data_IF_724279911457
#
_entry.id   IF_724279911457
#
_cell.length_a   1.000
_cell.length_b   1.000
_cell.length_c   1.000
_cell.angle_alpha   90.00
_cell.angle_beta   90.00
_cell.angle_gamma   90.00
#
_symmetry.space_group_name_H-M   'P 1'
#
loop_
_entity.id
_entity.type
_entity.pdbx_description
1 polymer ?
#
# COMPACT_ATOMS: atom_id res chain seq x y z
N UNK A 1 -6.26 3.88 -26.68
CA UNK A 1 -5.82 5.07 -25.62
C UNK A 1 -4.32 5.54 -26.06
N UNK A 2 -4.51 7.35 -26.07
CA UNK A 2 -3.27 7.65 -26.62
C UNK A 2 -2.00 7.33 -26.04
N UNK A 3 -0.79 7.75 -26.39
CA UNK A 3 0.72 7.13 -26.12
C UNK A 3 1.04 8.52 -24.85
N UNK A 4 0.16 9.61 -25.31
CA UNK A 4 0.08 10.45 -24.15
C UNK A 4 -0.49 10.17 -22.21
N UNK A 5 -1.80 9.73 -23.37
CA UNK A 5 -2.47 9.17 -21.60
C UNK A 5 -1.71 7.88 -21.26
N UNK A 6 -0.90 6.54 -21.35
CA UNK A 6 -0.29 6.12 -21.24
C UNK A 6 0.61 6.28 -20.21
N UNK A 7 1.78 7.52 -20.75
CA UNK A 7 2.68 7.81 -20.04
C UNK A 7 1.90 8.65 -18.63
N UNK A 8 0.89 9.28 -19.02
CA UNK A 8 -0.07 10.42 -17.57
C UNK A 8 -0.32 9.15 -17.04
N UNK A 9 -1.12 7.86 -16.99
CA UNK A 9 -1.23 6.72 -16.38
C UNK A 9 0.20 6.27 -15.50
N UNK A 10 1.16 6.17 -16.30
CA UNK A 10 2.52 5.53 -15.65
C UNK A 10 3.09 6.22 -14.71
N UNK A 11 2.76 7.91 -14.61
CA UNK A 11 3.54 8.64 -14.09
C UNK A 11 3.03 8.64 -12.33
N UNK A 12 1.28 8.62 -12.68
CA UNK A 12 0.93 8.35 -11.27
C UNK A 12 0.78 6.92 -10.79
N UNK A 13 1.28 6.07 -11.40
CA UNK A 13 1.62 4.75 -10.59
C UNK A 13 2.65 4.63 -10.05
N UNK A 14 4.09 5.41 -10.44
CA UNK A 14 5.20 5.44 -10.15
C UNK A 14 4.96 6.45 -8.79
N UNK A 15 4.40 7.67 -8.90
CA UNK A 15 4.06 8.31 -7.71
C UNK A 15 3.37 7.57 -6.49
N UNK A 16 2.31 6.37 -7.04
CA UNK A 16 1.62 5.39 -5.82
C UNK A 16 3.09 4.12 -5.61
N UNK A 17 4.09 3.45 -6.69
CA UNK A 17 4.65 2.64 -6.17
C UNK A 17 5.70 3.69 -4.82
N UNK A 18 6.18 4.60 -5.26
CA UNK A 18 6.96 5.40 -4.59
C UNK A 18 6.06 5.97 -3.28
N UNK A 19 5.03 6.24 -3.05
CA UNK A 19 4.72 6.43 -1.67
C UNK A 19 4.53 5.14 -1.01
N UNK A 20 4.14 4.05 -1.43
CA UNK A 20 4.03 2.48 -0.61
C UNK A 20 5.62 2.34 -0.26
N UNK A 21 6.42 2.15 -1.14
CA UNK A 21 7.77 2.39 -0.14
C UNK A 21 8.13 2.92 0.63
N UNK A 22 8.05 4.46 0.63
CA UNK A 22 8.04 5.29 1.60
C UNK A 22 7.55 4.81 2.85
N UNK A 23 6.22 4.45 2.92
CA UNK A 23 5.38 4.14 3.93
C UNK A 23 6.03 2.96 4.47
N UNK A 24 6.21 1.83 3.94
CA UNK A 24 6.73 0.66 4.27
C UNK A 24 8.58 1.61 5.50
N UNK A 25 9.23 1.75 4.76
CA UNK A 25 10.28 1.96 5.18
C UNK A 25 10.11 2.80 6.14
N UNK A 26 9.37 3.99 6.57
CA UNK A 26 8.79 4.78 7.76
C UNK A 26 8.16 3.74 8.69
N UNK A 27 7.81 2.73 8.31
CA UNK A 27 7.60 0.99 9.54
C UNK A 27 8.76 0.36 9.54
N UNK A 28 9.82 0.90 9.24
CA UNK A 28 11.03 0.40 10.25
C UNK A 28 12.09 -0.51 9.00
N UNK A 29 11.09 -0.93 7.83
CA UNK A 29 11.61 -1.91 6.48
C UNK A 29 12.80 -1.08 5.80
N UNK A 30 14.35 -2.24 5.31
CA UNK A 30 14.80 -1.51 4.94
C UNK A 30 15.28 -1.75 3.59
N UNK A 31 16.00 -0.83 2.70
CA UNK A 31 15.88 -1.23 1.45
C UNK A 31 17.44 -1.69 0.96
N UNK A 32 17.62 -2.89 0.20
CA UNK A 32 18.73 -2.93 -0.28
C UNK A 32 18.76 -2.94 -1.96
N UNK A 33 19.80 -2.53 -2.46
CA UNK A 33 19.79 -2.77 -3.80
C UNK A 33 20.46 -3.40 -4.63
N UNK A 34 19.64 -4.74 -5.06
CA UNK A 34 20.80 -6.13 -5.23
C UNK A 34 20.63 -5.94 -7.07
N UNK A 35 21.00 -5.72 -8.18
CA UNK A 35 21.20 -5.72 -9.10
C UNK A 35 19.88 -4.48 -9.62
N UNK A 36 19.16 -5.31 -10.29
CA UNK A 36 17.73 -4.56 -11.12
C UNK A 36 16.56 -4.53 -9.73
N UNK A 37 17.06 -5.14 -8.82
CA UNK A 37 16.04 -5.39 -8.03
C UNK A 37 16.10 -4.49 -6.84
N UNK A 38 15.44 -4.22 -6.01
CA UNK A 38 15.07 -3.45 -4.63
C UNK A 38 14.75 -4.25 -3.48
N UNK A 39 15.53 -5.07 -2.59
CA UNK A 39 14.59 -5.96 -1.77
C UNK A 39 14.42 -5.33 -0.71
N UNK A 40 12.68 -5.37 0.04
CA UNK A 40 12.90 -4.26 0.98
C UNK A 40 12.12 -5.54 2.14
N UNK A 41 12.87 -5.50 3.28
CA UNK A 41 12.65 -6.56 4.42
C UNK A 41 12.49 -5.83 5.56
N UNK A 42 11.67 -6.11 6.68
CA UNK A 42 11.63 -5.68 8.23
C UNK A 42 12.62 -6.53 9.04
N UNK A 43 13.14 -6.19 10.10
CA UNK A 43 14.21 -6.99 10.80
C UNK A 43 13.33 -8.18 12.12
N UNK A 44 12.36 -7.43 12.43
CA UNK A 44 11.20 -8.01 13.35
C UNK A 44 9.78 -8.50 12.47
N UNK A 45 9.03 -8.10 11.85
CA UNK A 45 8.10 -8.04 11.23
C UNK A 45 8.45 -9.07 10.49
N UNK A 46 7.22 -10.04 9.94
CA UNK A 46 6.90 -11.58 9.07
C UNK A 46 6.08 -10.52 7.99
N UNK A 47 5.55 -9.67 8.38
CA UNK A 47 3.86 -9.24 7.34
C UNK A 47 5.13 -9.41 5.66
N UNK A 48 4.42 -9.71 5.24
CA UNK A 48 4.62 -9.78 3.93
C UNK A 48 4.30 -8.49 3.17
N UNK A 49 4.00 -7.14 2.94
CA UNK A 49 3.78 -6.30 2.64
C UNK A 49 5.39 -5.32 2.97
N UNK A 50 6.24 -5.76 4.31
CA UNK A 50 7.10 -5.40 3.92
C UNK A 50 8.48 -6.31 4.29
N UNK A 51 8.02 -7.61 3.49
CA UNK A 51 9.08 -8.24 3.21
C UNK A 51 8.90 -8.95 1.79
N UNK A 52 9.67 -8.20 1.29
CA UNK A 52 9.60 -8.35 -0.60
C UNK A 52 10.63 -7.91 -1.84
N UNK A 53 10.63 -8.06 -3.14
CA UNK A 53 11.44 -7.71 -3.90
C UNK A 53 10.06 -6.76 -4.65
N UNK A 54 10.85 -5.93 -5.35
CA UNK A 54 10.37 -4.84 -6.00
C UNK A 54 11.20 -4.72 -7.25
N UNK A 55 10.98 -4.52 -8.49
CA UNK A 55 11.65 -4.10 -9.97
C UNK A 55 12.20 -2.83 -9.21
N UNK A 56 13.53 -2.16 -9.37
CA UNK A 56 13.97 -1.15 -9.56
C UNK A 56 13.34 0.04 -10.58
N UNK A 57 13.46 1.29 -9.99
CA UNK A 57 12.47 1.91 -11.11
C UNK A 57 13.78 2.49 -11.86
N UNK A 58 12.83 2.86 -13.30
CA UNK A 58 13.59 2.93 -14.36
C UNK A 58 13.49 1.87 -15.22
N UNK A 59 13.59 0.54 -14.89
CA UNK A 59 14.00 -0.82 -15.03
C UNK A 59 12.86 -1.12 -16.52
N UNK A 60 12.94 -1.03 -17.53
CA UNK A 60 12.47 -1.27 -18.74
C UNK A 60 12.12 -3.09 -18.68
N UNK A 61 13.56 -3.56 -18.12
CA UNK A 61 13.23 -5.20 -18.32
C UNK A 61 13.86 -5.44 -17.23
N UNK A 62 14.02 -6.52 -16.77
CA UNK A 62 14.61 -7.24 -15.38
C UNK A 62 14.86 -9.12 -16.14
N UNK A 63 16.01 -9.08 -16.50
CA UNK A 63 16.47 -10.68 -16.49
C UNK A 63 15.86 -11.54 -15.45
N UNK A 64 15.50 -12.92 -15.63
CA UNK A 64 15.35 -13.60 -14.43
C UNK A 64 16.00 -13.92 -13.42
N UNK A 65 17.52 -14.00 -13.68
CA UNK A 65 18.68 -14.14 -12.58
C UNK A 65 18.73 -13.24 -11.58
N UNK A 66 18.43 -11.93 -12.57
CA UNK A 66 18.22 -11.22 -11.79
C UNK A 66 17.06 -10.46 -10.22
N UNK A 67 16.06 -11.36 -10.75
CA UNK A 67 14.99 -11.79 -9.76
C UNK A 67 15.12 -12.67 -9.14
N UNK A 68 15.78 -13.58 -9.30
CA UNK A 68 16.62 -14.58 -8.59
C UNK A 68 17.31 -14.39 -7.61
N UNK A 69 18.10 -13.44 -7.68
CA UNK A 69 19.30 -12.66 -6.95
C UNK A 69 18.49 -12.29 -5.81
N UNK A 70 17.11 -11.26 -5.89
CA UNK A 70 17.00 -10.87 -5.03
C UNK A 70 15.99 -11.69 -4.28
N UNK A 71 15.50 -12.52 -4.78
CA UNK A 71 14.89 -13.34 -3.81
C UNK A 71 15.67 -14.35 -3.01
N UNK A 72 16.70 -14.57 -3.34
CA UNK A 72 17.69 -15.19 -2.88
C UNK A 72 18.27 -14.45 -1.61
N UNK A 73 18.21 -13.17 -1.72
CA UNK A 73 19.02 -12.03 -0.50
C UNK A 73 17.47 -12.25 0.66
N UNK A 74 16.10 -12.31 -0.04
CA UNK A 74 15.48 -12.32 1.00
C UNK A 74 15.28 -13.41 1.87
N UNK A 75 15.58 -14.30 1.35
CA UNK A 75 15.88 -15.55 1.78
C UNK A 75 17.08 -15.92 3.17
N UNK A 76 17.97 -15.02 2.79
CA UNK A 76 18.99 -14.66 3.51
C UNK A 76 18.72 -13.89 4.86
N UNK A 77 18.13 -13.04 4.44
CA UNK A 77 17.04 -12.01 5.57
C UNK A 77 16.34 -13.34 6.11
N UNK A 78 16.09 -14.44 6.10
CA UNK A 78 15.14 -15.18 6.95
C UNK A 78 13.26 -14.95 6.40
N UNK A 79 13.10 -14.45 5.42
CA UNK A 79 12.03 -14.25 4.60
C UNK A 79 11.52 -14.80 3.71
N UNK A 80 9.99 -14.65 3.48
CA UNK A 80 9.61 -15.83 2.34
C UNK A 80 9.36 -15.21 1.07
N UNK A 81 10.44 -15.56 0.45
CA UNK A 81 10.33 -15.24 -0.99
C UNK A 81 9.13 -14.63 -1.72
N UNK A 82 9.23 -13.05 -2.00
CA UNK A 82 7.86 -12.45 -2.49
C UNK A 82 8.34 -11.62 -3.59
N UNK A 83 7.20 -11.47 -4.56
CA UNK A 83 7.52 -10.20 -5.76
C UNK A 83 6.49 -9.19 -5.29
N UNK A 84 6.77 -8.10 -5.69
CA UNK A 84 5.68 -6.93 -5.40
C UNK A 84 5.84 -5.60 -6.53
N UNK A 85 4.78 -5.93 -6.75
CA UNK A 85 5.02 -4.62 -8.16
C UNK A 85 3.70 -4.35 -8.21
N UNK A 86 3.57 -2.94 -9.23
CA UNK A 86 2.56 -2.59 -9.91
C UNK A 86 2.44 -2.76 -11.95
N UNK A 87 1.50 -3.71 -11.80
CA UNK A 87 1.43 -4.50 -13.67
C UNK A 87 1.14 -3.36 -14.35
N UNK A 88 0.73 -2.02 -14.63
CA UNK A 88 0.64 -1.27 -15.69
C UNK A 88 2.05 -0.33 -15.14
N UNK A 89 2.90 -0.74 -14.88
CA UNK A 89 4.47 -0.10 -15.04
C UNK A 89 5.55 -1.01 -15.84
N UNK A 90 5.30 -2.38 -15.87
CA UNK A 90 6.18 -3.73 -16.22
C UNK A 90 5.41 -3.98 -17.81
N UNK A 91 6.00 -4.57 -18.73
CA UNK A 91 5.48 -5.05 -19.65
C UNK A 91 5.64 -6.54 -19.56
N UNK A 92 4.53 -7.11 -20.17
CA UNK A 92 3.47 -8.87 -20.32
C UNK A 92 4.59 -9.80 -19.68
N UNK A 93 5.60 -9.52 -20.64
CA UNK A 93 6.58 -10.56 -20.34
C UNK A 93 7.51 -10.48 -19.02
N UNK A 94 7.67 -9.21 -18.47
CA UNK A 94 7.90 -9.37 -16.76
C UNK A 94 6.46 -10.40 -15.99
N UNK A 95 5.57 -10.79 -16.08
CA UNK A 95 4.72 -11.54 -15.23
C UNK A 95 4.88 -13.09 -15.93
N UNK A 96 5.01 -13.08 -16.93
CA UNK A 96 5.51 -14.51 -17.60
C UNK A 96 7.11 -14.80 -17.22
N UNK A 97 8.09 -14.06 -16.72
CA UNK A 97 9.21 -14.54 -16.14
C UNK A 97 9.04 -14.50 -14.74
N UNK A 98 8.12 -14.33 -14.13
CA UNK A 98 7.56 -14.64 -12.46
C UNK A 98 7.13 -15.98 -12.59
N UNK A 99 6.06 -16.29 -13.51
CA UNK A 99 5.76 -17.38 -13.78
C UNK A 99 7.08 -18.71 -14.18
N UNK A 100 7.57 -18.37 -14.91
CA UNK A 100 8.90 -19.21 -15.45
C UNK A 100 9.65 -19.77 -14.14
N UNK A 101 9.56 -18.64 -13.13
CA UNK A 101 10.11 -18.78 -11.75
C UNK A 101 9.39 -19.61 -10.63
N UNK A 102 8.35 -20.34 -11.25
CA UNK A 102 7.10 -20.79 -10.38
C UNK A 102 6.63 -20.40 -9.34
N UNK A 103 6.55 -19.04 -9.25
CA UNK A 103 5.86 -18.02 -8.49
C UNK A 103 4.78 -18.23 -8.77
N UNK A 104 3.93 -18.19 -7.51
CA UNK A 104 2.44 -18.25 -7.87
C UNK A 104 1.75 -16.48 -7.43
N UNK A 105 0.41 -16.11 -8.22
CA UNK A 105 0.32 -14.82 -7.07
C UNK A 105 -0.52 -14.96 -5.38
N UNK A 106 0.38 -14.39 -4.90
CA UNK A 106 -0.48 -14.33 -3.37
C UNK A 106 -1.42 -13.63 -3.36
N UNK A 107 -1.98 -12.04 -4.19
CA UNK A 107 -2.65 -11.34 -3.85
C UNK A 107 -2.38 -10.48 -5.52
N UNK A 108 -3.68 -9.89 -5.71
CA UNK A 108 -4.00 -8.76 -6.65
C UNK A 108 -4.75 -7.50 -6.24
N UNK A 109 -4.19 -6.60 -6.05
CA UNK A 109 -5.14 -5.21 -5.32
C UNK A 109 -5.14 -3.98 -6.23
N UNK A 110 -6.93 -3.80 -6.57
CA UNK A 110 -7.06 -2.75 -7.82
C UNK A 110 -6.18 -1.52 -6.73
N UNK A 111 -6.08 -1.08 -7.57
CA UNK A 111 -5.36 0.47 -7.43
C UNK A 111 -6.48 1.66 -8.06
N UNK A 112 -7.20 2.05 -7.37
CA UNK A 112 -8.47 3.35 -7.70
C UNK A 112 -7.12 4.74 -7.63
N UNK A 113 -7.33 5.26 -8.64
CA UNK A 113 -6.23 7.03 -8.53
C UNK A 113 -7.58 7.98 -9.47
N UNK A 114 -7.49 9.07 -8.16
CA UNK A 114 -8.69 9.76 -8.55
C UNK A 114 -7.53 11.05 -8.69
N UNK A 115 -7.72 12.10 -9.81
CA UNK A 115 -7.14 13.02 -9.93
C UNK A 115 -8.16 14.21 -9.51
N UNK A 116 -7.39 15.05 -8.25
CA UNK A 116 -8.07 15.93 -7.88
C UNK A 116 -7.90 17.34 -8.51
N UNK A 117 -8.49 17.10 -9.55
CA UNK A 117 -8.94 18.71 -10.24
C UNK A 117 -9.09 19.60 -10.32
N UNK A 118 -8.88 21.04 -10.21
CA UNK A 118 -10.13 21.77 -9.95
C UNK A 118 -11.58 22.13 -10.63
N UNK A 119 -12.76 21.94 -10.61
CA UNK A 119 -13.44 22.07 -9.06
C UNK A 119 -13.26 21.02 -8.30
N UNK A 120 -12.60 20.82 -7.52
CA UNK A 120 -12.97 19.73 -6.15
C UNK A 120 -14.65 18.97 -6.31
N UNK A 121 -14.32 17.69 -6.53
CA UNK A 121 -15.65 17.04 -7.01
C UNK A 121 -16.63 17.68 -5.97
N UNK A 122 -17.46 17.66 -6.01
CA UNK A 122 -18.85 18.43 -5.55
C UNK A 122 -19.03 17.36 -4.07
N UNK A 123 -18.97 17.81 -3.04
CA UNK A 123 -19.33 16.80 -1.91
C UNK A 123 -20.88 16.95 -1.89
N UNK A 124 -21.14 15.27 -2.11
CA UNK A 124 -22.36 15.50 -1.68
C UNK A 124 -22.80 15.28 -0.11
N UNK A 125 -24.07 16.19 -0.10
CA UNK A 125 -24.58 15.99 0.99
C UNK A 125 -24.69 14.72 2.14
N UNK A 126 -24.75 14.79 2.94
CA UNK A 126 -24.76 13.87 3.92
C UNK A 126 -25.72 13.18 4.09
N UNK A 127 -25.57 12.24 3.98
CA UNK A 127 -27.61 11.78 4.53
C UNK A 127 -27.65 11.95 5.52
N UNK A 128 -29.25 12.28 6.00
CA UNK A 128 -29.84 12.52 7.37
C UNK A 128 -29.36 11.37 8.80
N UNK A 129 -28.96 12.23 9.74
CA UNK A 129 -28.20 11.11 10.80
C UNK A 129 -26.66 10.64 10.39
N UNK A 130 -26.09 10.82 8.93
CA UNK A 130 -24.77 10.69 9.02
C UNK A 130 -23.85 11.99 9.74
N UNK A 131 -22.67 11.34 10.24
CA UNK A 131 -21.95 11.95 10.64
C UNK A 131 -20.52 11.57 10.34
N UNK A 132 -19.26 12.39 10.15
CA UNK A 132 -17.79 11.97 9.93
C UNK A 132 -17.33 12.85 10.94
N UNK A 133 -16.36 12.18 11.62
CA UNK A 133 -15.87 12.66 12.90
C UNK A 133 -13.93 12.26 12.38
N UNK A 134 -12.70 13.05 12.40
CA UNK A 134 -11.96 13.02 12.83
C UNK A 134 -11.41 12.58 13.82
N UNK A 135 -10.56 11.02 14.17
CA UNK A 135 -10.17 10.94 15.45
C UNK A 135 -8.88 11.07 15.97
N UNK A 136 -9.18 12.37 17.03
CA UNK A 136 -7.88 13.45 17.94
C UNK A 136 -7.58 12.61 18.93
N UNK A 137 -8.05 11.15 19.59
CA UNK A 137 -7.56 10.74 20.94
C UNK A 137 -7.50 9.19 20.89
N UNK A 138 -7.45 8.57 22.29
CA UNK A 138 -7.68 7.63 22.43
C UNK A 138 -8.54 6.36 22.49
N UNK A 139 -9.79 7.54 22.74
CA UNK A 139 -11.09 6.53 22.96
C UNK A 139 -11.64 6.94 21.05
N UNK A 140 -11.36 7.52 20.78
CA UNK A 140 -11.30 7.51 18.98
C UNK A 140 -10.94 6.43 18.08
N UNK A 141 -9.10 6.43 18.85
CA UNK A 141 -8.55 4.93 18.09
C UNK A 141 -9.22 3.69 18.55
N UNK A 142 -9.89 3.73 19.76
CA UNK A 142 -10.25 2.41 20.20
C UNK A 142 -11.58 1.90 19.51
N UNK A 143 -12.76 2.99 19.44
CA UNK A 143 -13.54 3.28 18.55
C UNK A 143 -13.59 2.61 17.11
N UNK A 144 -12.41 3.35 16.83
CA UNK A 144 -12.16 3.00 15.09
C UNK A 144 -11.39 1.62 15.15
N UNK A 145 -10.92 1.13 15.72
CA UNK A 145 -10.33 -0.51 15.84
C UNK A 145 -11.53 -0.64 16.04
N UNK A 146 -12.54 -1.27 17.06
CA UNK A 146 -13.45 -1.61 17.20
C UNK A 146 -14.30 -1.88 15.69
N UNK A 147 -14.25 -0.78 15.29
CA UNK A 147 -15.47 -0.70 14.11
C UNK A 147 -14.90 -1.39 12.89
N UNK A 148 -13.19 -1.33 12.70
CA UNK A 148 -12.38 -2.16 11.32
C UNK A 148 -12.71 -3.71 11.72
N UNK A 149 -12.30 -3.91 12.86
CA UNK A 149 -12.17 -5.30 13.23
C UNK A 149 -13.87 -5.99 13.10
N UNK A 150 -14.53 -5.42 13.28
CA UNK A 150 -16.59 -5.89 12.95
C UNK A 150 -16.68 -5.62 11.84
N UNK A 151 -15.85 -5.30 11.04
CA UNK A 151 -16.24 -4.78 9.90
C UNK A 151 -16.89 -6.23 8.62
N UNK A 152 -17.81 -6.37 8.48
CA UNK A 152 -18.47 -7.80 7.75
C UNK A 152 -17.77 -7.60 5.91
N UNK A 153 -17.19 -6.57 5.41
CA UNK A 153 -16.01 -7.06 4.33
C UNK A 153 -14.76 -6.93 4.88
N UNK A 154 -14.16 -7.87 3.42
CA UNK A 154 -11.98 -8.14 3.69
C UNK A 154 -11.84 -6.36 3.64
N UNK A 155 -11.25 -6.25 4.56
CA UNK A 155 -10.86 -4.55 4.59
C UNK A 155 -9.18 -4.55 3.66
N UNK A 156 -8.91 -4.16 2.71
CA UNK A 156 -8.01 -4.23 2.33
C UNK A 156 -6.53 -3.61 2.99
N UNK A 157 -5.81 -4.09 3.13
CA UNK A 157 -4.48 -3.51 4.25
C UNK A 157 -3.44 -3.50 3.71
N UNK A 158 -3.38 -4.42 2.18
CA UNK A 158 -1.76 -4.21 1.57
C UNK A 158 -1.50 -3.36 1.03
N UNK A 159 -1.67 -2.14 1.25
CA UNK A 159 -1.36 -0.89 0.42
C UNK A 159 -0.07 -0.19 1.44
N UNK A 160 -0.50 0.46 2.33
CA UNK A 160 0.12 1.48 2.66
C UNK A 160 0.34 0.93 4.21
N UNK A 161 -0.36 0.30 5.29
CA UNK A 161 0.18 0.15 6.58
C UNK A 161 -0.36 -0.80 7.14
N UNK A 162 0.51 -1.74 7.89
CA UNK A 162 0.40 -2.78 9.05
C UNK A 162 -0.61 -1.77 9.77
N UNK A 163 -2.02 -2.15 10.44
CA UNK A 163 -2.74 -1.06 11.45
C UNK A 163 -1.87 -1.83 12.59
N UNK A 164 -1.41 -1.04 13.86
CA UNK A 164 -0.65 -1.27 14.70
C UNK A 164 -0.92 -0.64 15.67
N UNK A 165 -2.03 -0.67 16.85
CA UNK A 165 -3.13 0.40 17.88
C UNK A 165 -1.78 1.16 18.44
N UNK A 166 -0.78 0.83 18.98
CA UNK A 166 0.52 1.90 19.49
C UNK A 166 1.24 2.95 18.43
N UNK A 167 1.33 2.46 17.14
CA UNK A 167 1.67 3.42 16.69
C UNK A 167 0.95 4.74 15.74
N UNK A 168 -0.58 4.27 15.56
CA UNK A 168 -1.31 4.89 15.09
C UNK A 168 -1.48 6.21 15.92
N UNK A 169 -1.34 6.58 17.39
CA UNK A 169 -1.59 7.35 17.90
C UNK A 169 -0.05 8.69 17.38
N UNK A 170 0.90 8.06 17.31
CA UNK A 170 1.87 8.91 17.09
C UNK A 170 2.33 9.35 15.78
N UNK A 171 1.34 8.81 14.67
CA UNK A 171 1.14 9.08 13.42
C UNK A 171 0.30 10.52 13.03
N UNK A 172 -0.96 10.09 13.89
CA UNK A 172 -1.73 11.15 14.22
C UNK A 172 -1.38 12.59 14.38
N UNK A 173 -0.35 12.31 15.53
CA UNK A 173 0.45 13.62 15.86
C UNK A 173 1.51 14.26 15.39
N UNK A 174 1.63 13.59 14.71
CA UNK A 174 2.93 14.11 13.82
C UNK A 174 2.60 14.70 12.31
N UNK A 175 1.07 13.83 11.73
CA UNK A 175 0.07 14.47 10.92
C UNK A 175 0.68 13.41 9.38
N UNK A 176 1.50 12.46 9.51
CA UNK A 176 1.53 11.69 8.35
C UNK A 176 0.51 10.60 8.34
N UNK A 177 -0.79 10.68 9.39
CA UNK A 177 -2.10 9.94 9.30
C UNK A 177 -2.93 10.77 9.93
N UNK A 178 -4.10 10.63 9.09
CA UNK A 178 -6.01 11.20 9.74
C UNK A 178 -6.75 9.67 9.46
N UNK A 179 -7.02 9.86 10.54
CA UNK A 179 -8.20 8.81 10.87
C UNK A 179 -9.43 8.87 10.87
N UNK A 180 -10.11 8.77 10.27
CA UNK A 180 -12.17 9.11 10.37
C UNK A 180 -13.13 7.97 10.66
N UNK A 181 -14.16 8.39 11.96
CA UNK A 181 -15.05 7.38 11.96
C UNK A 181 -16.61 7.98 11.53
N UNK A 182 -16.94 6.86 10.54
CA UNK A 182 -18.60 7.78 10.51
C UNK A 182 -19.85 7.05 11.38
N UNK A 183 -20.26 7.61 11.61
CA UNK A 183 -21.09 7.45 12.56
C UNK A 183 -22.88 7.77 11.74
N UNK A 184 -23.91 6.46 12.09
CA UNK A 184 -24.95 6.80 11.63
C UNK A 184 -26.17 6.97 12.92
N UNK A 185 -27.11 7.62 12.96
CA UNK A 185 -27.60 7.95 14.18
C UNK A 185 -26.93 7.47 15.86
N UNK A 186 -25.87 8.44 16.04
CA UNK A 186 -24.70 7.93 16.90
C UNK A 186 -23.76 6.84 16.99
N UNK A 187 -24.06 5.62 16.18
CA UNK A 187 -23.47 4.88 16.44
C UNK A 187 -22.34 4.73 15.46
N UNK A 188 -21.19 4.21 15.53
CA UNK A 188 -20.15 3.84 14.60
C UNK A 188 -19.80 3.22 13.76
N UNK A 189 -20.21 3.15 12.16
CA UNK A 189 -20.61 2.00 11.63
C UNK A 189 -19.92 2.20 9.90
N UNK A 190 -18.60 2.90 10.29
CA UNK A 190 -17.31 3.11 9.38
C UNK A 190 -16.25 4.01 10.13
N UNK A 191 -15.19 3.30 9.34
CA UNK A 191 -13.67 3.86 9.25
C UNK A 191 -13.02 4.59 8.12
N UNK A 192 -12.24 5.22 8.06
CA UNK A 192 -11.22 5.49 7.09
C UNK A 192 -9.83 5.82 7.14
N UNK A 193 -8.78 5.35 6.69
CA UNK A 193 -7.49 6.16 7.15
C UNK A 193 -7.17 6.71 5.70
N UNK A 194 -6.16 7.88 6.54
CA UNK A 194 -5.58 8.81 5.16
C UNK A 194 -3.99 8.96 5.19
N UNK A 195 -3.20 8.25 4.59
CA UNK A 195 -1.81 8.15 5.09
C UNK A 195 -1.65 9.85 3.83
N UNK A 196 -0.37 10.21 4.89
CA UNK A 196 -0.40 12.07 4.34
C UNK A 196 1.19 11.57 3.68
#
# INVERSE_FOLDING_TARGET
MSKQSIKAIRQVLRRVQSHLIQSHLNLGAQLESVGFVDVIYHQTSTLPHLNYITPRQKTAWIPTPEIEKGLNQLREHGRTPRVYYIEGLFPPLFAKALHDLDLKIEREIPIMTCALQPPSPKLQPLPDGIRIERVTDQEGIAQWWYVWRNARFDVITGGVEPLYVGRDMRELIIGNQADFILYRYGFPVGVARLTI
#
